data_IF_134189999378
#
_entry.id   IF_134189999378
#
_cell.length_a   1.000
_cell.length_b   1.000
_cell.length_c   1.000
_cell.angle_alpha   90.00
_cell.angle_beta   90.00
_cell.angle_gamma   90.00
#
_symmetry.space_group_name_H-M   'P 1'
#
loop_
_entity.id
_entity.type
_entity.pdbx_description
1 polymer ?
#
# COMPACT_ATOMS: atom_id res chain seq x y z
N UNK A 1 4.15 -3.71 23.29
CA UNK A 1 5.12 -3.75 21.99
C UNK A 1 4.39 -3.01 21.35
N UNK A 2 3.64 -2.89 20.38
CA UNK A 2 3.07 -2.01 19.63
C UNK A 2 3.11 -0.27 20.22
N UNK A 3 2.30 -0.15 21.47
CA UNK A 3 2.36 1.08 21.98
C UNK A 3 3.35 1.59 22.16
N UNK A 4 4.57 0.74 22.73
CA UNK A 4 6.48 1.24 22.79
C UNK A 4 6.32 2.15 21.95
N UNK A 5 6.59 1.33 20.69
CA UNK A 5 7.32 1.49 19.58
C UNK A 5 5.75 2.93 18.72
N UNK A 6 4.84 3.21 19.16
CA UNK A 6 3.66 3.78 18.59
C UNK A 6 4.48 5.32 19.19
N UNK A 7 4.95 5.24 20.77
CA UNK A 7 5.41 6.22 21.43
C UNK A 7 6.81 7.16 20.99
N UNK A 8 7.72 6.04 20.57
CA UNK A 8 8.60 5.92 20.24
C UNK A 8 8.78 6.48 18.86
N UNK A 9 8.07 6.56 18.05
CA UNK A 9 7.83 6.68 16.11
C UNK A 9 6.39 7.39 16.16
N UNK A 10 6.19 8.55 16.43
CA UNK A 10 4.93 9.10 16.74
C UNK A 10 4.50 9.60 15.17
N UNK A 11 5.35 9.55 14.29
CA UNK A 11 5.30 9.88 13.00
C UNK A 11 4.60 9.02 12.08
N UNK A 12 5.24 7.76 12.28
CA UNK A 12 4.76 6.75 11.59
C UNK A 12 2.84 6.19 12.03
N UNK A 13 2.29 5.88 11.14
CA UNK A 13 1.51 5.35 11.10
C UNK A 13 1.14 4.24 12.26
N UNK A 14 0.26 3.88 12.67
CA UNK A 14 0.11 2.53 13.48
C UNK A 14 0.19 1.21 12.78
N UNK A 15 -0.44 1.49 11.31
CA UNK A 15 -1.06 0.06 10.81
C UNK A 15 0.66 0.02 10.04
N UNK A 16 1.63 0.92 9.84
CA UNK A 16 2.90 0.62 9.11
C UNK A 16 3.57 0.06 10.32
N UNK A 17 3.65 0.62 11.60
CA UNK A 17 4.17 -0.06 12.78
C UNK A 17 3.51 -1.34 12.87
N UNK A 18 2.56 -1.66 12.71
CA UNK A 18 2.31 -2.90 12.71
C UNK A 18 2.53 -4.07 11.96
N UNK A 19 2.66 -3.25 10.80
CA UNK A 19 3.22 -4.45 9.77
C UNK A 19 4.37 -4.94 9.23
N UNK A 20 5.34 -3.72 9.99
CA UNK A 20 6.75 -3.82 10.32
C UNK A 20 7.08 -4.81 11.15
N UNK A 21 6.18 -4.64 12.37
CA UNK A 21 6.29 -6.01 13.12
C UNK A 21 5.95 -7.00 13.09
N UNK A 22 4.97 -7.53 12.33
CA UNK A 22 4.48 -8.55 11.33
C UNK A 22 5.30 -9.12 10.51
N UNK A 23 5.94 -8.30 10.21
CA UNK A 23 7.27 -8.67 9.07
C UNK A 23 8.42 -9.12 9.46
N UNK A 24 8.71 -8.62 10.69
CA UNK A 24 10.01 -9.42 11.17
C UNK A 24 9.74 -10.14 12.76
N UNK A 25 8.52 -10.78 12.50
CA UNK A 25 8.27 -11.82 13.33
C UNK A 25 8.44 -11.31 14.71
N UNK A 26 7.66 -10.34 14.92
CA UNK A 26 7.79 -9.54 16.53
C UNK A 26 9.67 -8.73 16.70
N UNK A 27 10.28 -9.13 16.18
CA UNK A 27 11.57 -8.51 16.19
C UNK A 27 12.01 -7.35 16.62
N UNK A 28 12.33 -6.47 17.63
CA UNK A 28 11.78 -5.17 18.00
C UNK A 28 12.91 -4.37 17.53
N UNK A 29 14.16 -5.33 17.34
CA UNK A 29 15.34 -4.66 17.07
C UNK A 29 15.84 -3.98 15.34
N UNK A 30 15.33 -5.12 14.61
CA UNK A 30 15.04 -5.17 12.91
C UNK A 30 13.74 -4.20 13.15
N UNK A 31 12.54 -4.22 13.61
CA UNK A 31 11.75 -3.17 13.29
C UNK A 31 12.06 -1.67 13.78
N UNK A 32 12.45 -1.36 14.42
CA UNK A 32 13.04 0.02 14.90
C UNK A 32 13.73 0.41 13.56
N UNK A 33 14.74 -0.33 13.21
CA UNK A 33 15.68 0.22 12.56
C UNK A 33 15.03 0.26 11.06
N UNK A 34 14.06 -0.63 10.93
CA UNK A 34 13.09 0.03 9.59
C UNK A 34 12.33 1.16 9.65
N UNK A 35 11.84 1.55 10.98
CA UNK A 35 10.62 2.28 11.53
C UNK A 35 11.62 3.67 11.63
N UNK A 36 12.87 3.87 11.92
CA UNK A 36 14.09 5.11 12.25
C UNK A 36 14.07 4.92 10.66
N UNK A 37 14.34 4.72 9.38
CA UNK A 37 14.94 4.65 8.00
C UNK A 37 13.48 4.73 7.38
N UNK A 38 12.12 4.84 7.56
CA UNK A 38 10.91 5.15 7.02
C UNK A 38 11.13 6.74 7.62
N UNK A 39 11.37 7.23 8.80
CA UNK A 39 10.75 8.39 9.71
C UNK A 39 12.03 9.56 9.09
N UNK A 40 13.07 8.77 8.49
CA UNK A 40 14.11 9.93 8.09
C UNK A 40 13.86 10.08 6.37
N UNK A 41 12.95 9.34 5.85
CA UNK A 41 13.13 9.27 4.59
C UNK A 41 11.36 9.37 4.01
N UNK A 42 10.52 9.77 4.75
CA UNK A 42 9.11 10.32 4.70
C UNK A 42 8.74 11.50 5.15
N UNK A 43 7.50 12.06 4.74
CA UNK A 43 7.54 13.07 4.69
C UNK A 43 5.56 12.78 5.25
N UNK A 44 5.30 12.25 4.67
CA UNK A 44 3.48 11.88 4.91
C UNK A 44 3.47 10.51 4.45
N UNK A 45 1.76 10.07 4.73
CA UNK A 45 1.51 8.77 4.84
C UNK A 45 1.41 7.54 3.97
N UNK A 46 1.20 8.41 2.88
CA UNK A 46 1.76 7.80 1.50
C UNK A 46 2.72 7.45 1.06
N UNK A 47 4.08 8.00 1.48
CA UNK A 47 5.14 8.04 1.57
C UNK A 47 6.11 7.35 2.12
N UNK A 48 5.06 6.88 3.60
CA UNK A 48 5.32 5.33 4.56
C UNK A 48 5.11 4.55 3.54
N UNK A 49 3.81 4.28 3.23
CA UNK A 49 3.50 3.06 3.07
C UNK A 49 3.94 2.42 1.33
N UNK A 50 4.33 3.62 0.51
CA UNK A 50 5.34 3.53 -0.57
C UNK A 50 6.89 3.17 -0.54
N UNK A 51 7.01 3.44 0.12
CA UNK A 51 8.65 3.30 0.86
C UNK A 51 8.64 1.72 1.72
N UNK A 52 7.57 1.55 2.44
CA UNK A 52 7.49 0.27 2.77
C UNK A 52 7.41 -1.18 1.94
N UNK A 53 6.09 -0.70 0.97
CA UNK A 53 6.84 -1.79 -0.30
C UNK A 53 8.18 -1.68 -1.07
N UNK A 54 8.43 -0.72 -1.29
CA UNK A 54 9.70 -0.84 -1.36
C UNK A 54 10.90 -1.72 -0.83
N UNK A 55 10.88 -1.68 0.38
CA UNK A 55 11.77 -2.20 1.36
C UNK A 55 11.45 -3.82 1.64
N UNK A 56 9.82 -3.81 1.41
CA UNK A 56 9.57 -5.27 1.59
C UNK A 56 9.75 -6.13 0.49
N UNK A 57 9.90 -5.41 -0.70
CA UNK A 57 9.98 -5.87 -1.82
C UNK A 57 11.53 -6.52 -2.39
N UNK A 58 12.42 -4.91 -2.10
CA UNK A 58 13.96 -5.34 -2.86
C UNK A 58 14.87 -4.90 -1.27
N UNK A 59 14.56 -4.82 -0.31
CA UNK A 59 15.33 -4.82 0.68
C UNK A 59 16.46 -6.06 1.25
N UNK A 60 15.96 -7.23 0.51
CA UNK A 60 16.03 -8.45 0.81
C UNK A 60 17.42 -8.87 0.03
N UNK A 61 17.82 -7.98 -1.18
CA UNK A 61 18.18 -7.99 -2.32
C UNK A 61 19.27 -6.50 -2.35
N UNK A 62 18.77 -5.57 -1.53
CA UNK A 62 19.23 -4.18 -1.64
C UNK A 62 19.27 -3.62 -0.65
N UNK A 63 20.44 -3.11 -0.35
CA UNK A 63 20.91 -2.27 1.18
C UNK A 63 19.56 -1.09 0.68
N UNK A 64 19.33 -1.23 2.26
CA UNK A 64 18.48 0.10 2.54
C UNK A 64 18.88 1.82 1.70
N UNK A 65 20.41 1.50 2.19
CA UNK A 65 21.13 2.99 1.73
C UNK A 65 20.46 3.37 -0.13
N UNK A 66 21.09 2.02 -0.47
CA UNK A 66 20.56 1.88 -2.63
C UNK A 66 19.32 2.17 -2.73
N UNK A 67 18.02 1.53 -1.78
CA UNK A 67 17.05 2.07 -1.59
C UNK A 67 16.56 3.96 -1.70
N UNK A 68 16.52 4.25 -0.11
CA UNK A 68 16.90 5.09 -0.13
C UNK A 68 17.42 6.41 -1.02
N UNK A 69 18.56 6.14 -1.85
CA UNK A 69 19.47 6.90 -2.41
C UNK A 69 18.27 7.13 -3.93
N UNK A 70 18.28 5.92 -4.21
CA UNK A 70 17.24 5.92 -5.61
C UNK A 70 16.28 6.13 -5.04
N UNK A 71 15.16 6.29 -4.47
CA UNK A 71 13.95 7.17 -3.68
C UNK A 71 13.93 8.46 -3.95
N UNK A 72 15.53 8.97 -3.49
CA UNK A 72 15.81 10.58 -3.08
C UNK A 72 15.85 11.03 -4.69
N UNK A 73 16.64 10.37 -5.36
CA UNK A 73 17.29 10.82 -6.81
C UNK A 73 16.16 10.83 -7.65
N UNK A 74 14.97 9.73 -7.40
CA UNK A 74 13.53 10.01 -8.23
C UNK A 74 12.63 11.08 -7.53
N UNK A 75 12.93 12.02 -6.90
CA UNK A 75 11.95 12.98 -6.11
C UNK A 75 10.86 12.20 -5.31
N UNK A 76 11.60 10.90 -4.67
CA UNK A 76 10.33 10.18 -3.71
C UNK A 76 9.31 10.16 -4.83
N UNK A 77 9.10 10.02 -5.91
CA UNK A 77 7.94 9.34 -6.40
C UNK A 77 8.04 7.80 -6.87
N UNK A 78 7.06 7.55 -6.52
CA UNK A 78 7.21 5.92 -6.27
C UNK A 78 7.65 5.09 -7.73
N UNK A 79 6.55 5.16 -8.56
CA UNK A 79 6.78 4.55 -9.70
C UNK A 79 8.08 4.83 -10.66
N UNK A 80 8.79 5.58 -10.81
CA UNK A 80 10.18 6.22 -10.75
C UNK A 80 10.98 5.67 -10.12
N UNK A 81 11.28 5.60 -8.88
CA UNK A 81 12.35 4.69 -7.99
C UNK A 81 11.85 3.14 -7.96
N UNK A 82 10.50 2.68 -8.30
CA UNK A 82 10.33 1.34 -8.51
C UNK A 82 10.76 0.74 -10.33
N UNK A 83 10.94 1.71 -11.01
CA UNK A 83 12.00 1.17 -12.22
C UNK A 83 13.12 1.39 -12.25
N UNK A 84 13.50 2.47 -11.42
CA UNK A 84 15.04 2.33 -11.66
C UNK A 84 15.43 1.66 -10.33
N UNK A 85 14.93 0.82 -9.48
CA UNK A 85 15.19 -0.57 -8.89
C UNK A 85 15.30 -1.59 -9.14
N UNK A 86 14.55 -1.70 -10.42
CA UNK A 86 13.80 -2.91 -11.14
C UNK A 86 15.31 -3.12 -12.22
N UNK A 87 15.73 -1.54 -12.64
CA UNK A 87 17.09 -1.27 -13.74
C UNK A 87 18.08 -2.16 -12.74
N UNK A 88 18.53 -1.50 -11.42
CA UNK A 88 19.43 -1.84 -10.87
C UNK A 88 19.87 -3.82 -10.77
N UNK A 89 18.51 -3.97 -9.79
CA UNK A 89 18.13 -5.62 -9.60
C UNK A 89 18.70 -6.39 -11.26
N UNK A 90 18.36 -5.97 -12.28
CA UNK A 90 18.30 -6.32 -13.45
C UNK A 90 19.15 -6.47 -13.96
N UNK A 91 20.27 -5.69 -13.97
CA UNK A 91 21.85 -5.64 -14.30
C UNK A 91 22.35 -6.24 -13.09
N UNK A 92 21.89 -7.01 -12.00
CA UNK A 92 22.63 -8.09 -11.13
C UNK A 92 21.72 -9.36 -11.31
N UNK A 93 21.10 -9.92 -11.37
CA UNK A 93 20.04 -11.04 -11.75
C UNK A 93 18.64 -10.71 -12.65
N UNK A 94 19.01 -11.64 -13.59
CA UNK A 94 17.09 -11.45 -14.75
C UNK A 94 16.13 -12.15 -13.99
N UNK A 95 16.52 -13.40 -13.16
CA UNK A 95 15.40 -14.06 -12.79
C UNK A 95 14.74 -13.00 -11.65
N UNK A 96 15.58 -12.32 -10.97
CA UNK A 96 14.86 -11.19 -9.69
C UNK A 96 13.72 -9.96 -10.02
N UNK A 97 13.92 -10.16 -11.44
CA UNK A 97 13.00 -8.78 -12.11
C UNK A 97 11.90 -9.56 -12.25
N UNK A 98 11.42 -10.86 -12.01
CA UNK A 98 10.24 -11.38 -12.31
C UNK A 98 9.74 -11.04 -10.99
N UNK A 99 10.07 -11.53 -9.81
CA UNK A 99 9.72 -11.70 -8.74
C UNK A 99 9.21 -9.62 -8.40
N UNK A 100 10.19 -9.16 -8.11
CA UNK A 100 9.72 -7.50 -8.16
C UNK A 100 8.51 -6.66 -8.80
N UNK A 101 8.73 -7.32 -10.19
CA UNK A 101 7.29 -7.52 -10.55
C UNK A 101 6.41 -7.92 -10.25
N UNK A 102 5.92 -9.07 -9.99
CA UNK A 102 4.74 -9.78 -9.55
C UNK A 102 3.95 -9.37 -8.14
N UNK A 103 5.24 -9.44 -7.21
CA UNK A 103 5.21 -9.40 -6.17
C UNK A 103 3.85 -7.68 -6.03
N UNK A 104 5.08 -6.29 -6.88
CA UNK A 104 4.61 -4.84 -6.62
C UNK A 104 3.37 -5.17 -7.41
N UNK A 105 2.55 -5.82 -8.51
CA UNK A 105 1.41 -6.04 -8.94
C UNK A 105 0.26 -6.47 -8.51
N UNK A 106 1.10 -7.16 -7.64
CA UNK A 106 -0.28 -7.93 -6.74
C UNK A 106 -0.58 -7.10 -5.18
N UNK A 107 0.43 -6.67 -5.04
CA UNK A 107 0.24 -5.73 -3.44
C UNK A 107 -0.49 -4.25 -3.80
N UNK A 108 -0.29 -3.63 -4.99
CA UNK A 108 -1.06 -2.52 -5.78
C UNK A 108 -2.84 -3.41 -6.15
N UNK A 109 -2.92 -4.48 -6.40
CA UNK A 109 -4.21 -4.59 -6.71
C UNK A 109 -4.78 -4.93 -4.84
N UNK A 110 -4.27 -5.73 -4.54
CA UNK A 110 -4.71 -5.77 -2.92
C UNK A 110 -5.26 -4.52 -2.53
N UNK A 111 -4.35 -3.23 -2.80
CA UNK A 111 -4.83 -2.12 -2.84
C UNK A 111 -6.08 -1.49 -2.74
N UNK A 112 -6.18 -1.42 -4.22
CA UNK A 112 -7.41 -1.38 -5.20
C UNK A 112 -8.73 -1.90 -4.90
N UNK A 113 -8.32 -3.38 -4.29
CA UNK A 113 -9.49 -3.92 -4.07
C UNK A 113 -10.26 -3.32 -2.40
N UNK A 114 -9.07 -3.23 -1.70
CA UNK A 114 -9.68 -2.55 -0.21
C UNK A 114 -10.09 -1.28 -0.91
N UNK A 115 -9.83 -0.46 -1.42
CA UNK A 115 -10.39 0.78 -2.31
C UNK A 115 -11.50 1.24 -2.54
N UNK A 116 -12.03 0.27 -3.30
CA UNK A 116 -13.44 -0.60 -4.27
C UNK A 116 -14.14 -0.77 -3.24
N UNK A 117 -13.64 -1.49 -2.18
CA UNK A 117 -14.64 -1.95 -0.81
C UNK A 117 -15.18 -0.84 0.03
N UNK A 118 -14.14 0.09 0.24
CA UNK A 118 -14.12 1.46 1.23
C UNK A 118 -15.36 2.07 0.29
N UNK A 119 -15.35 2.64 -1.00
CA UNK A 119 -15.84 2.84 -1.57
C UNK A 119 -17.60 2.28 -1.87
N UNK A 120 -17.89 1.37 -2.02
CA UNK A 120 -18.68 0.53 -1.95
C UNK A 120 -19.54 0.53 -0.87
N UNK A 121 -18.67 0.41 0.79
CA UNK A 121 -18.89 0.45 2.11
C UNK A 121 -20.13 1.68 1.96
N UNK A 122 -19.40 2.81 1.45
CA UNK A 122 -19.71 4.47 1.81
C UNK A 122 -20.98 4.74 1.19
N UNK A 123 -20.72 4.63 -0.21
CA UNK A 123 -21.83 4.23 -0.83
C UNK A 123 -23.53 3.76 -0.40
N UNK A 124 -23.18 2.13 -0.04
CA UNK A 124 -24.07 1.81 0.85
C UNK A 124 -24.57 2.47 1.75
N UNK A 125 -24.08 3.24 3.25
CA UNK A 125 -24.29 3.73 3.98
C UNK A 125 -25.04 4.66 4.15
N UNK A 126 -24.10 5.92 2.46
CA UNK A 126 -24.73 6.97 2.31
C UNK A 126 -26.35 6.99 1.87
N UNK A 127 -26.94 5.56 0.94
CA UNK A 127 -28.16 5.39 0.78
C UNK A 127 -29.00 5.46 1.85
N UNK A 128 -28.51 4.35 3.32
CA UNK A 128 -29.18 3.90 4.10
C UNK A 128 -29.55 5.22 4.38
N UNK A 129 -28.45 6.09 4.92
CA UNK A 129 -28.95 7.49 5.78
C UNK A 129 -29.56 8.67 5.09
N UNK A 130 -29.55 8.58 3.96
CA UNK A 130 -30.30 9.13 3.19
C UNK A 130 -31.92 9.11 2.93
N UNK A 131 -32.04 7.85 3.17
CA UNK A 131 -33.40 7.17 3.04
C UNK A 131 -34.18 6.37 4.12
N UNK A 132 -34.03 6.85 5.32
CA UNK A 132 -33.93 5.80 6.12
C UNK A 132 -35.52 5.33 6.80
N UNK A 133 -36.52 5.82 6.55
CA UNK A 133 -37.65 4.94 6.00
C UNK A 133 -38.17 4.30 5.28
N UNK A 134 -37.50 4.14 3.77
CA UNK A 134 -37.80 3.94 2.27
C UNK A 134 -37.00 2.30 2.21
N UNK A 135 -35.07 2.69 3.12
CA UNK A 135 -34.66 1.20 2.87
C UNK A 135 -34.62 0.24 3.87
N UNK A 136 -35.12 -0.93 3.71
CA UNK A 136 -34.70 -2.32 3.93
C UNK A 136 -33.21 -2.83 3.31
N UNK A 137 -32.29 -3.12 3.97
CA UNK A 137 -31.01 -3.23 3.26
C UNK A 137 -31.01 -3.95 2.20
N UNK A 138 -32.20 -4.68 1.45
CA UNK A 138 -32.61 -5.26 -0.03
C UNK A 138 -32.92 -4.38 -1.01
N UNK A 139 -33.34 -3.38 -0.91
CA UNK A 139 -33.95 -2.47 -2.02
C UNK A 139 -32.58 -1.64 -2.44
N UNK A 140 -31.47 -1.62 -2.63
CA UNK A 140 -30.38 -1.20 -2.88
C UNK A 140 -30.51 -1.86 -4.42
N UNK A 141 -30.72 -0.75 -5.59
CA UNK A 141 -30.82 -0.83 -6.78
C UNK A 141 -29.59 -1.95 -7.61
N UNK A 142 -29.24 -3.45 -7.72
CA UNK A 142 -28.53 -4.13 -8.92
C UNK A 142 -27.53 -3.23 -9.40
N UNK A 143 -28.02 -2.67 -10.47
CA UNK A 143 -27.79 -2.37 -10.92
C UNK A 143 -27.28 -1.12 -10.73
N UNK A 144 -27.95 -0.23 -10.19
CA UNK A 144 -26.67 1.14 -9.46
C UNK A 144 -26.01 0.91 -9.10
N UNK A 145 -25.70 -0.31 -8.39
CA UNK A 145 -24.75 -0.51 -7.29
C UNK A 145 -23.76 -0.70 -8.30
N UNK A 146 -23.83 -2.09 -9.34
CA UNK A 146 -23.20 -2.19 -10.06
C UNK A 146 -22.45 -1.11 -11.00
N UNK A 147 -23.56 -0.66 -11.70
CA UNK A 147 -22.99 0.72 -12.62
C UNK A 147 -21.83 1.77 -11.42
N UNK A 148 -21.76 1.68 -10.35
CA UNK A 148 -21.15 2.85 -9.33
C UNK A 148 -19.53 1.77 -9.44
N UNK A 149 -20.05 0.34 -9.19
CA UNK A 149 -18.32 -0.39 -8.90
C UNK A 149 -17.82 -0.34 -10.14
N UNK A 150 -18.50 -0.59 -11.19
CA UNK A 150 -17.72 -0.92 -12.62
C UNK A 150 -17.03 0.65 -12.64
N UNK A 151 -17.89 2.30 -12.64
CA UNK A 151 -16.74 3.17 -12.79
C UNK A 151 -15.99 3.73 -11.57
N UNK A 152 -15.98 2.89 -10.43
CA UNK A 152 -14.52 2.84 -9.39
C UNK A 152 -13.46 2.01 -10.08
N UNK A 153 -13.56 0.63 -10.24
CA UNK A 153 -12.42 -0.40 -11.12
C UNK A 153 -12.44 0.34 -12.45
N UNK A 154 -12.59 1.04 -13.45
CA UNK A 154 -12.58 1.43 -14.13
C UNK A 154 -11.65 2.69 -13.75
N UNK A 155 -11.88 3.54 -12.78
CA UNK A 155 -10.80 5.21 -12.11
C UNK A 155 -9.91 4.10 -11.55
N UNK A 156 -9.91 3.25 -11.27
CA UNK A 156 -8.32 2.29 -10.60
C UNK A 156 -7.36 1.64 -11.01
N UNK A 157 -8.20 1.46 -12.69
CA UNK A 157 -7.55 0.85 -13.43
C UNK A 157 -7.67 -0.91 -13.24
N UNK A 158 -8.52 -1.46 -12.13
CA UNK A 158 -8.49 -2.45 -11.60
C UNK A 158 -9.25 -3.43 -12.57
N UNK A 159 -8.94 -4.51 -12.55
CA UNK A 159 -9.46 -5.62 -13.88
C UNK A 159 -11.08 -6.18 -13.30
N UNK A 160 -12.12 -5.33 -13.93
CA UNK A 160 -13.50 -6.04 -13.44
C UNK A 160 -13.81 -6.50 -14.23
N UNK A 161 -13.98 -7.83 -14.54
CA UNK A 161 -14.05 -9.16 -15.49
C UNK A 161 -14.67 -9.76 -14.64
N UNK A 162 -15.86 -10.21 -15.42
CA UNK A 162 -17.39 -11.00 -15.02
C UNK A 162 -16.98 -12.42 -14.97
#
# INVERSE_FOLDING_TARGET
MLVQLQQTFPKIDEEIISEALKWFNQDVEKTKSVLTWLTENTTNLQQQQHLMILFKNAGNQLEKTTISQTWRNCNQIFTDTIAKLREICATSNLNELNMLQNVITVEFQEENELKIIREMCLHILWHILKYPKHIKYRQIHKQALYNYLSKICHTLGANFDQ
#
